data_IF_236220390853
#
_entry.id   IF_236220390853
#
_cell.length_a   1.000
_cell.length_b   1.000
_cell.length_c   1.000
_cell.angle_alpha   90.00
_cell.angle_beta   90.00
_cell.angle_gamma   90.00
#
_symmetry.space_group_name_H-M   'P 1'
#
loop_
_entity.id
_entity.type
_entity.pdbx_description
1 polymer ?
#
# COMPACT_ATOMS: atom_id res chain seq x y z
N UNK A 1 20.62 13.48 -11.93
CA UNK A 1 20.79 12.20 -10.71
C UNK A 1 19.43 11.52 -10.49
N UNK A 2 19.42 10.34 -11.13
CA UNK A 2 18.14 9.31 -11.19
C UNK A 2 17.87 9.23 -9.77
N UNK A 3 16.66 10.02 -9.48
CA UNK A 3 15.80 10.09 -7.92
C UNK A 3 15.15 8.91 -7.58
N UNK A 4 15.42 9.01 -6.53
CA UNK A 4 15.33 7.12 -6.08
C UNK A 4 13.92 6.96 -6.09
N UNK A 5 13.54 5.60 -6.92
CA UNK A 5 11.92 5.37 -6.70
C UNK A 5 11.56 4.18 -6.42
N UNK A 6 11.04 3.64 -5.67
CA UNK A 6 10.08 2.49 -5.64
C UNK A 6 8.62 2.47 -5.71
N UNK A 7 8.44 1.33 -6.44
CA UNK A 7 6.94 1.05 -6.78
C UNK A 7 6.89 -0.25 -5.69
N UNK A 8 5.69 -0.28 -5.24
CA UNK A 8 5.18 -0.99 -4.42
C UNK A 8 3.72 -1.11 -5.04
N UNK A 9 3.49 -2.78 -5.21
CA UNK A 9 2.03 -2.86 -6.21
C UNK A 9 1.19 -3.14 -4.77
N UNK A 10 -0.11 -3.19 -4.77
CA UNK A 10 -1.16 -3.39 -3.85
C UNK A 10 -2.00 -3.82 -4.12
N UNK A 11 -1.82 -4.64 -5.62
CA UNK A 11 -3.40 -5.22 -6.19
C UNK A 11 -4.21 -5.83 -5.23
N UNK A 12 -3.34 -6.95 -5.01
CA UNK A 12 -4.50 -8.28 -3.82
C UNK A 12 -5.07 -7.48 -2.33
N UNK A 13 -4.25 -6.70 -1.94
CA UNK A 13 -4.75 -5.57 -1.07
C UNK A 13 -6.37 -4.75 -0.86
N UNK A 14 -5.61 -4.11 -2.07
CA UNK A 14 -6.78 -2.63 -2.20
C UNK A 14 -7.71 -2.99 -3.81
N UNK A 15 -7.43 -3.97 -4.50
CA UNK A 15 -8.18 -5.09 -5.17
C UNK A 15 -9.58 -5.64 -4.79
N UNK A 16 -9.20 -6.12 -3.70
CA UNK A 16 -9.83 -7.30 -2.88
C UNK A 16 -11.29 -6.53 -2.40
N UNK A 17 -11.40 -4.82 -2.10
CA UNK A 17 -12.83 -4.11 -2.23
C UNK A 17 -13.47 -4.70 -3.39
N UNK A 18 -13.09 -5.56 -4.47
CA UNK A 18 -14.06 -6.09 -5.29
C UNK A 18 -14.93 -7.49 -5.38
N UNK A 19 -13.92 -7.96 -5.12
CA UNK A 19 -13.89 -10.03 -4.58
C UNK A 19 -13.94 -10.49 -3.16
N UNK A 20 -14.26 -9.18 -2.62
CA UNK A 20 -13.83 -9.72 -0.82
C UNK A 20 -12.68 -10.17 -0.40
N UNK A 21 -11.53 -9.65 -0.99
CA UNK A 21 -10.19 -10.44 -0.89
C UNK A 21 -9.85 -11.78 -0.84
N UNK A 22 -11.20 -12.76 -2.03
CA UNK A 22 -10.87 -13.81 -2.67
C UNK A 22 -10.16 -13.84 -3.32
N UNK A 23 -8.94 -13.92 -3.34
CA UNK A 23 -8.20 -14.62 -3.89
C UNK A 23 -7.51 -15.94 -3.69
N UNK A 24 -7.54 -17.04 -4.65
CA UNK A 24 -6.89 -18.28 -4.37
C UNK A 24 -5.46 -18.61 -4.00
N UNK A 25 -4.65 -19.32 -3.72
CA UNK A 25 -3.62 -19.65 -3.88
C UNK A 25 -2.65 -19.11 -5.11
N UNK A 26 -3.36 -20.03 -5.59
CA UNK A 26 -2.70 -20.17 -7.12
C UNK A 26 -2.62 -18.75 -7.90
N UNK A 27 -3.67 -18.57 -7.91
CA UNK A 27 -3.83 -16.52 -8.62
C UNK A 27 -2.77 -16.00 -7.77
N UNK A 28 -2.69 -15.92 -6.30
CA UNK A 28 -1.82 -15.30 -5.43
C UNK A 28 -0.37 -15.82 -6.22
N UNK A 29 0.12 -16.91 -6.32
CA UNK A 29 1.59 -17.37 -6.74
C UNK A 29 1.36 -17.03 -8.27
N UNK A 30 0.49 -16.99 -8.94
CA UNK A 30 0.66 -16.44 -10.61
C UNK A 30 1.12 -15.02 -10.63
N UNK A 31 0.53 -13.85 -9.89
CA UNK A 31 0.64 -12.83 -9.46
C UNK A 31 2.24 -12.75 -8.78
N UNK A 32 2.00 -13.18 -8.37
CA UNK A 32 3.83 -12.74 -7.50
C UNK A 32 4.92 -13.30 -8.29
N UNK A 33 4.29 -14.77 -9.44
CA UNK A 33 5.34 -14.66 -10.53
C UNK A 33 5.79 -13.66 -11.74
N UNK A 34 4.43 -12.92 -11.83
CA UNK A 34 4.33 -11.82 -12.48
C UNK A 34 5.00 -10.73 -12.24
N UNK A 35 5.07 -10.15 -10.92
CA UNK A 35 5.93 -9.67 -10.19
C UNK A 35 7.02 -9.73 -10.37
N UNK A 36 7.57 -10.78 -9.78
CA UNK A 36 9.05 -11.09 -9.87
C UNK A 36 9.82 -10.65 -11.30
N UNK A 37 9.17 -11.23 -12.37
CA UNK A 37 9.29 -10.67 -13.82
C UNK A 37 9.92 -9.07 -14.02
N UNK A 38 9.12 -7.66 -13.10
CA UNK A 38 9.39 -6.86 -13.06
C UNK A 38 10.29 -6.29 -12.11
N UNK A 39 10.48 -5.15 -12.35
CA UNK A 39 11.75 -4.58 -11.42
C UNK A 39 11.06 -3.98 -10.08
N UNK A 40 9.38 -4.53 -9.49
CA UNK A 40 9.20 -4.22 -8.33
C UNK A 40 9.34 -5.15 -7.25
N UNK A 41 9.53 -4.63 -5.79
CA UNK A 41 10.32 -5.15 -5.34
C UNK A 41 9.72 -5.49 -4.16
N UNK A 42 8.40 -4.47 -3.85
CA UNK A 42 7.34 -4.36 -2.99
C UNK A 42 6.49 -4.86 -3.27
N UNK A 43 5.44 -5.75 -2.49
CA UNK A 43 3.82 -6.34 -2.61
C UNK A 43 3.33 -6.00 -1.34
N UNK A 44 2.36 -5.41 -1.35
CA UNK A 44 1.34 -6.14 -0.41
C UNK A 44 0.39 -6.91 -0.70
N UNK A 45 0.54 -8.11 0.23
CA UNK A 45 -0.12 -9.00 0.31
C UNK A 45 -2.05 -8.77 0.21
N UNK A 46 -1.75 -8.24 1.30
CA UNK A 46 -3.34 -8.02 1.53
C UNK A 46 -3.41 -7.22 3.17
N UNK A 47 -4.73 -7.15 3.50
CA UNK A 47 -4.91 -7.24 5.02
C UNK A 47 -4.07 -8.07 6.11
N UNK A 48 -4.47 -7.08 7.27
CA UNK A 48 -4.39 -8.41 8.67
C UNK A 48 -6.04 -7.75 9.48
N UNK A 49 -7.27 -7.79 8.64
CA UNK A 49 -7.99 -7.30 9.93
C UNK A 49 -8.50 -7.78 10.70
N UNK A 50 -9.49 -7.56 11.98
CA UNK A 50 -9.31 -7.66 13.44
C UNK A 50 -10.23 -8.77 13.35
N UNK A 51 -11.35 -8.43 13.13
CA UNK A 51 -12.26 -9.56 13.07
C UNK A 51 -12.61 -10.40 12.07
N UNK A 52 -13.15 -11.44 11.87
CA UNK A 52 -13.43 -12.81 10.86
C UNK A 52 -14.82 -12.46 10.46
N UNK A 53 -14.82 -12.02 9.02
CA UNK A 53 -16.21 -12.01 8.43
C UNK A 53 -16.55 -13.08 7.37
N UNK A 54 -17.45 -13.90 7.76
CA UNK A 54 -17.37 -15.32 6.52
C UNK A 54 -17.39 -15.30 5.10
N UNK A 55 -17.37 -13.91 4.52
CA UNK A 55 -17.67 -13.62 3.43
C UNK A 55 -16.06 -12.91 2.80
N UNK A 56 -15.51 -12.77 3.39
CA UNK A 56 -14.06 -12.10 2.98
C UNK A 56 -13.30 -13.45 3.01
N UNK A 57 -12.10 -13.80 2.02
CA UNK A 57 -11.01 -14.34 1.58
C UNK A 57 -9.87 -14.29 2.39
N UNK A 58 -8.85 -14.83 1.34
CA UNK A 58 -7.76 -14.83 2.34
C UNK A 58 -6.85 -14.02 2.40
N UNK A 59 -6.55 -12.94 1.32
CA UNK A 59 -6.10 -11.77 1.49
C UNK A 59 -6.62 -11.00 2.45
N UNK A 60 -7.54 -10.80 3.12
CA UNK A 60 -8.16 -9.61 3.73
C UNK A 60 -7.67 -10.08 5.54
N UNK A 61 -7.41 -11.55 5.14
CA UNK A 61 -6.74 -11.66 7.04
C UNK A 61 -4.71 -12.27 6.67
N UNK A 62 -4.63 -12.65 5.35
CA UNK A 62 -3.28 -12.65 4.88
C UNK A 62 -2.16 -13.66 5.90
N UNK A 63 -3.10 -14.33 6.83
CA UNK A 63 -2.58 -15.27 7.90
C UNK A 63 -1.26 -16.39 7.62
N UNK A 64 -0.49 -16.77 8.53
CA UNK A 64 0.92 -17.16 8.46
C UNK A 64 0.63 -18.58 7.09
N UNK A 65 -0.14 -18.86 7.69
CA UNK A 65 -0.58 -20.23 6.93
C UNK A 65 -0.39 -19.90 5.74
N UNK A 66 -1.11 -18.67 4.89
CA UNK A 66 -1.26 -18.48 3.52
C UNK A 66 -0.10 -18.27 3.22
N UNK A 67 0.55 -17.17 3.92
CA UNK A 67 2.35 -16.80 3.72
C UNK A 67 2.92 -17.93 3.20
N UNK A 68 2.92 -18.82 4.49
CA UNK A 68 4.22 -20.26 4.48
C UNK A 68 3.52 -21.01 3.37
N UNK A 69 2.32 -21.25 2.56
CA UNK A 69 2.04 -21.89 1.43
C UNK A 69 2.94 -21.60 0.24
N UNK A 70 2.65 -20.22 0.68
CA UNK A 70 3.53 -19.39 -1.04
C UNK A 70 4.64 -19.53 -1.43
N UNK A 71 5.57 -19.92 -2.63
CA UNK A 71 6.85 -19.80 -2.91
C UNK A 71 7.18 -18.02 -3.12
N UNK A 72 7.39 -17.26 -2.19
CA UNK A 72 7.87 -15.69 -2.13
C UNK A 72 9.08 -15.83 -2.71
N UNK A 73 9.51 -15.40 -3.89
CA UNK A 73 10.48 -14.96 -5.21
C UNK A 73 11.87 -14.26 -3.81
N UNK A 74 12.97 -14.66 -3.41
CA UNK A 74 14.03 -14.15 -2.97
C UNK A 74 13.85 -12.52 -2.71
N UNK A 75 13.73 -11.79 -4.18
CA UNK A 75 13.78 -10.42 -4.40
C UNK A 75 12.48 -9.74 -4.10
N UNK A 76 11.52 -10.12 -3.53
CA UNK A 76 10.54 -9.61 -3.66
C UNK A 76 9.82 -9.74 -2.07
N UNK A 77 10.28 -8.17 -1.64
CA UNK A 77 9.30 -8.06 0.02
C UNK A 77 8.03 -7.74 0.42
N UNK A 78 7.59 -8.96 0.97
CA UNK A 78 6.24 -8.61 1.11
C UNK A 78 5.53 -8.08 2.30
N UNK A 79 4.75 -7.31 2.52
CA UNK A 79 3.88 -6.81 3.60
C UNK A 79 2.64 -6.96 3.60
N UNK A 80 2.23 -6.46 4.60
CA UNK A 80 0.46 -6.58 5.46
C UNK A 80 -0.30 -4.89 5.79
N UNK A 81 -1.38 -4.87 5.52
CA UNK A 81 -1.67 -3.36 6.09
C UNK A 81 -2.61 -3.78 7.63
N UNK A 82 -2.94 -2.86 7.89
CA UNK A 82 -3.61 -2.62 9.04
C UNK A 82 -4.33 -1.74 9.56
N UNK A 83 -5.41 -1.92 9.32
CA UNK A 83 -6.39 -0.12 9.97
C UNK A 83 -6.38 0.29 11.10
N UNK A 84 -6.18 0.88 11.42
CA UNK A 84 -6.03 1.79 13.17
C UNK A 84 -7.05 1.86 13.67
N UNK A 85 -8.18 1.96 12.97
CA UNK A 85 -9.55 1.85 13.70
C UNK A 85 -9.51 0.10 14.13
N UNK A 86 -9.46 -0.82 13.41
CA UNK A 86 -9.28 -2.45 14.12
C UNK A 86 -9.04 -2.45 15.58
N UNK A 87 -7.17 -1.34 15.41
CA UNK A 87 -7.05 -1.63 16.99
C UNK A 87 -7.35 -0.75 18.19
N UNK A 88 -7.72 0.10 17.79
CA UNK A 88 -8.33 1.69 18.70
C UNK A 88 -9.84 1.47 19.06
N UNK A 89 -10.55 0.66 18.21
CA UNK A 89 -12.28 0.57 18.41
C UNK A 89 -12.82 -0.84 19.98
N UNK A 90 -11.31 -1.34 20.14
CA UNK A 90 -11.96 -2.46 20.76
C UNK A 90 -11.37 -1.80 22.47
N UNK A 91 -11.74 -2.49 23.68
CA UNK A 91 -11.30 -1.99 24.92
C UNK A 91 -10.10 -2.55 25.35
N UNK A 92 -9.17 -3.36 24.63
CA UNK A 92 -8.21 -4.02 24.71
C UNK A 92 -6.90 -3.42 24.06
N UNK A 93 -5.79 -3.09 24.78
CA UNK A 93 -4.42 -2.23 24.12
C UNK A 93 -4.54 -2.30 22.18
N UNK A 94 -4.47 -1.30 21.87
CA UNK A 94 -3.69 -1.65 20.59
C UNK A 94 -2.73 -2.34 20.36
N UNK A 95 -1.54 -2.21 21.11
CA UNK A 95 -0.47 -3.34 20.98
C UNK A 95 -0.64 -4.50 21.17
N UNK A 96 -1.92 -5.11 22.29
CA UNK A 96 -2.21 -6.52 22.72
C UNK A 96 -3.26 -7.13 20.79
N UNK A 97 -3.80 -5.77 20.42
CA UNK A 97 -4.59 -6.73 19.37
C UNK A 97 -3.63 -6.99 18.06
N UNK A 98 -2.73 -5.62 17.79
CA UNK A 98 -1.35 -5.96 16.93
C UNK A 98 -0.62 -6.92 17.04
N UNK A 99 -0.11 -7.53 18.04
CA UNK A 99 0.53 -8.78 18.32
C UNK A 99 -0.14 -9.98 18.03
N UNK A 100 -1.52 -10.18 18.27
CA UNK A 100 -2.52 -10.79 17.91
C UNK A 100 -2.73 -11.20 16.36
N UNK A 101 -2.61 -10.36 16.07
CA UNK A 101 -2.70 -9.58 14.41
C UNK A 101 -1.09 -10.99 13.87
N UNK A 102 -0.42 -9.90 14.36
CA UNK A 102 1.29 -10.67 13.99
C UNK A 102 1.53 -11.56 14.71
N UNK A 103 1.14 -13.11 14.90
CA UNK A 103 1.53 -14.01 15.90
C UNK A 103 3.35 -14.11 14.81
N UNK A 104 4.23 -14.32 16.20
CA UNK A 104 5.31 -15.02 15.61
C UNK A 104 6.11 -13.81 14.81
N UNK A 105 5.78 -12.87 14.73
CA UNK A 105 6.66 -11.73 13.25
C UNK A 105 7.68 -11.73 13.16
N UNK A 106 8.54 -12.48 14.33
CA UNK A 106 9.84 -12.13 13.96
C UNK A 106 10.53 -13.45 12.80
N UNK A 107 9.46 -14.56 12.97
CA UNK A 107 9.48 -15.87 12.37
C UNK A 107 9.19 -15.50 10.90
N UNK A 108 8.21 -14.91 10.60
CA UNK A 108 7.44 -14.63 9.30
C UNK A 108 7.80 -13.95 8.19
N UNK A 109 7.75 -14.44 7.37
CA UNK A 109 8.40 -14.23 5.82
C UNK A 109 8.09 -12.24 5.48
N UNK A 110 6.89 -11.82 6.33
CA UNK A 110 6.52 -10.02 6.35
C UNK A 110 7.88 -9.33 6.26
N UNK A 111 8.11 -8.33 5.79
CA UNK A 111 9.11 -7.59 5.77
C UNK A 111 9.00 -6.06 6.65
N UNK A 112 7.27 -5.75 6.23
CA UNK A 112 7.04 -4.35 6.24
C UNK A 112 5.51 -4.78 6.44
N UNK A 113 4.93 -3.61 7.49
CA UNK A 113 3.38 -3.77 8.28
C UNK A 113 3.17 -2.09 7.94
N UNK A 114 2.03 -2.07 7.47
CA UNK A 114 1.59 -0.21 6.76
C UNK A 114 0.28 -0.48 8.12
N UNK A 115 0.28 0.82 8.86
CA UNK A 115 -1.29 1.50 9.31
C UNK A 115 -1.71 2.15 8.14
N UNK A 116 -2.80 1.66 8.13
CA UNK A 116 -3.52 2.84 7.95
C UNK A 116 -4.76 3.30 8.62
N UNK A 117 -4.35 5.02 8.56
CA UNK A 117 -4.62 5.80 9.79
C UNK A 117 -5.50 7.10 9.24
N UNK A 118 -6.37 7.70 9.92
CA UNK A 118 -6.71 9.11 10.12
C UNK A 118 -5.95 10.05 11.07
N UNK A 119 -5.75 11.29 11.14
CA UNK A 119 -4.92 12.10 11.64
C UNK A 119 -5.09 12.08 13.55
N UNK A 120 -6.20 11.79 14.10
CA UNK A 120 -6.33 11.66 15.08
C UNK A 120 -5.57 10.05 15.45
N UNK A 121 -6.03 8.64 14.75
CA UNK A 121 -5.19 7.50 15.24
C UNK A 121 -4.07 7.64 15.23
N UNK A 122 -3.35 8.12 14.50
CA UNK A 122 -1.75 8.04 14.36
C UNK A 122 -1.26 7.77 15.62
N UNK A 123 -1.29 8.56 16.34
CA UNK A 123 -1.04 9.06 17.75
C UNK A 123 -1.60 8.00 18.91
N UNK A 124 -2.14 6.80 18.51
CA UNK A 124 -2.83 5.71 19.54
C UNK A 124 -1.86 4.63 18.95
N UNK A 125 -1.22 4.89 18.19
CA UNK A 125 -0.60 3.98 17.33
C UNK A 125 1.07 3.29 17.93
N UNK A 126 1.61 4.15 18.77
CA UNK A 126 2.98 4.45 19.36
C UNK A 126 3.92 3.44 19.65
N UNK A 127 3.25 2.36 20.78
CA UNK A 127 3.43 1.07 21.30
C UNK A 127 3.64 0.19 19.79
N UNK A 128 2.80 0.05 19.31
CA UNK A 128 2.66 -0.33 17.87
C UNK A 128 3.90 -0.68 16.87
N UNK A 129 3.88 0.58 16.78
CA UNK A 129 4.97 0.61 15.97
C UNK A 129 6.42 0.77 16.50
N UNK A 130 6.96 1.14 17.63
CA UNK A 130 7.87 0.99 18.84
C UNK A 130 7.85 -0.42 18.55
N UNK A 131 7.61 -1.56 18.85
CA UNK A 131 7.08 -3.04 18.83
C UNK A 131 7.34 -3.37 17.68
N UNK A 132 7.07 -3.07 16.32
CA UNK A 132 7.50 -3.52 15.12
C UNK A 132 8.84 -3.35 15.12
N UNK A 133 9.15 -1.85 14.98
CA UNK A 133 10.81 -1.44 14.88
C UNK A 133 11.65 -2.37 15.80
N UNK A 134 11.27 -2.85 16.89
CA UNK A 134 12.10 -3.54 17.90
C UNK A 134 12.17 -5.18 16.96
N UNK A 135 11.43 -5.33 16.73
CA UNK A 135 11.10 -6.42 15.80
C UNK A 135 12.10 -6.27 14.60
N UNK A 136 12.67 -5.49 13.71
CA UNK A 136 13.37 -5.37 13.02
C UNK A 136 12.32 -5.32 11.62
N UNK A 137 11.00 -5.13 11.37
CA UNK A 137 9.47 -5.07 10.29
C UNK A 137 9.83 -3.33 10.34
N UNK A 138 9.94 -3.48 8.64
CA UNK A 138 9.78 -1.82 8.26
C UNK A 138 8.50 -1.75 8.90
N UNK A 139 8.14 -0.40 9.21
CA UNK A 139 7.10 0.57 9.61
C UNK A 139 6.73 1.11 8.63
N UNK A 140 5.05 0.99 7.85
CA UNK A 140 4.61 2.36 6.82
C UNK A 140 3.71 2.91 7.50
N UNK A 141 3.58 4.10 7.13
CA UNK A 141 1.94 4.60 8.06
C UNK A 141 1.68 5.52 6.90
N UNK A 142 0.64 5.40 6.41
CA UNK A 142 -0.45 5.58 5.17
C UNK A 142 -1.38 6.55 5.97
N UNK A 143 -1.71 7.66 5.99
CA UNK A 143 -2.33 9.09 6.14
C UNK A 143 -3.30 8.99 5.30
N UNK A 144 -4.64 8.53 5.97
CA UNK A 144 -5.66 8.57 5.10
C UNK A 144 -6.55 10.20 4.61
N UNK A 145 -7.21 10.45 3.51
CA UNK A 145 -7.57 11.79 3.44
C UNK A 145 -6.87 13.07 3.56
N UNK A 146 -5.57 12.69 2.90
CA UNK A 146 -4.85 14.10 2.70
C UNK A 146 -5.36 15.63 2.36
N UNK A 147 -6.07 15.09 1.67
CA UNK A 147 -6.79 16.64 1.25
C UNK A 147 -7.02 17.16 1.99
N UNK A 148 -7.73 16.84 3.64
CA UNK A 148 -8.53 17.07 4.61
C UNK A 148 -7.16 17.65 5.75
N UNK A 149 -5.94 17.19 5.30
CA UNK A 149 -5.07 17.52 6.61
C UNK A 149 -3.99 19.29 6.38
N UNK A 150 -4.74 19.78 7.54
CA UNK A 150 -3.91 21.16 7.60
C UNK A 150 -2.69 20.73 8.29
N UNK A 151 -1.95 21.89 7.77
CA UNK A 151 -0.48 22.03 7.91
C UNK A 151 -0.08 21.99 9.42
N UNK A 152 -0.64 22.47 10.15
CA UNK A 152 -0.66 22.24 11.55
C UNK A 152 -0.11 20.78 11.87
N UNK A 153 -1.36 20.11 11.52
CA UNK A 153 -1.63 18.67 11.23
C UNK A 153 -0.48 17.71 10.94
N UNK A 154 -0.09 18.05 9.72
CA UNK A 154 1.30 18.11 9.36
C UNK A 154 2.59 17.60 9.87
N UNK A 155 2.86 18.94 10.37
CA UNK A 155 3.49 19.15 11.65
C UNK A 155 3.62 18.40 12.87
N UNK A 156 2.26 18.20 13.30
CA UNK A 156 2.05 17.24 14.55
C UNK A 156 2.65 15.65 14.25
N UNK A 157 2.02 15.20 12.81
CA UNK A 157 2.15 14.03 12.35
C UNK A 157 3.90 13.49 12.37
N UNK A 158 4.26 14.43 11.74
CA UNK A 158 5.73 14.19 11.30
C UNK A 158 6.58 14.08 12.24
N UNK A 159 6.35 15.34 13.29
CA UNK A 159 6.82 14.90 14.86
C UNK A 159 6.51 13.58 15.31
N UNK A 160 5.88 13.28 15.70
CA UNK A 160 5.01 12.08 16.38
C UNK A 160 5.59 10.80 15.58
N UNK A 161 5.86 10.63 14.58
CA UNK A 161 6.83 9.69 13.74
C UNK A 161 8.21 9.64 13.77
N UNK A 162 8.49 10.58 13.52
CA UNK A 162 10.14 10.68 13.69
C UNK A 162 11.02 9.62 14.77
N UNK A 163 11.32 8.37 14.12
CA UNK A 163 12.40 7.60 14.68
C UNK A 163 10.98 6.29 14.93
N UNK A 164 9.51 6.68 14.51
CA UNK A 164 8.48 5.13 14.56
C UNK A 164 8.14 4.68 13.28
N UNK A 165 8.39 5.51 12.51
CA UNK A 165 7.76 5.29 10.61
C UNK A 165 9.42 5.24 9.83
N UNK A 166 9.43 4.44 8.58
CA UNK A 166 10.58 4.24 7.93
C UNK A 166 9.90 5.17 6.57
N UNK A 167 8.07 4.78 6.39
CA UNK A 167 8.00 5.62 4.87
C UNK A 167 6.97 6.19 5.70
N UNK A 168 6.42 7.53 5.23
CA UNK A 168 5.24 8.05 5.34
C UNK A 168 4.14 8.35 4.22
N UNK A 169 3.42 7.52 4.27
CA UNK A 169 2.35 7.95 2.75
C UNK A 169 1.60 8.80 2.87
N UNK A 170 0.91 9.23 1.62
CA UNK A 170 0.44 10.88 1.59
C UNK A 170 -0.64 9.64 0.72
N UNK A 171 -2.23 9.86 0.88
CA UNK A 171 -3.36 8.82 0.69
C UNK A 171 -4.20 9.84 0.32
N UNK A 172 -4.34 10.02 -1.03
CA UNK A 172 -5.34 10.53 -1.86
C UNK A 172 -6.76 9.40 -1.66
N UNK A 173 -7.49 9.46 -0.69
CA UNK A 173 -8.49 8.21 -0.24
C UNK A 173 -9.64 9.06 -0.83
N UNK A 174 -9.91 10.33 -1.48
CA UNK A 174 -11.04 10.45 -2.18
C UNK A 174 -10.42 10.93 -3.18
N UNK A 175 -9.37 10.79 -3.86
CA UNK A 175 -9.07 11.06 -5.29
C UNK A 175 -9.19 12.07 -6.11
N UNK A 176 -9.47 13.28 -4.76
CA UNK A 176 -9.90 14.73 -5.29
C UNK A 176 -8.91 15.76 -5.71
N UNK A 177 -7.64 14.97 -5.30
CA UNK A 177 -6.19 15.71 -5.12
C UNK A 177 -5.80 16.14 -6.98
N UNK A 178 -5.61 17.88 -7.04
CA UNK A 178 -5.10 18.27 -8.07
C UNK A 178 -3.98 18.22 -8.60
N UNK A 179 -3.16 18.03 -9.26
CA UNK A 179 -1.69 18.06 -9.47
C UNK A 179 -0.57 19.38 -8.73
N UNK A 180 -1.40 20.11 -8.66
CA UNK A 180 -0.39 21.58 -7.96
C UNK A 180 -1.04 21.10 -6.15
N UNK A 181 -2.35 20.28 -5.73
CA UNK A 181 -2.49 20.19 -4.34
C UNK A 181 -1.34 19.37 -4.43
N UNK A 182 -1.38 18.38 -4.90
CA UNK A 182 0.06 17.51 -4.68
C UNK A 182 1.26 18.31 -4.55
N UNK A 183 1.28 18.96 -4.93
CA UNK A 183 2.94 19.77 -5.29
C UNK A 183 2.67 20.42 -3.67
N UNK A 184 2.14 21.15 -3.57
CA UNK A 184 1.83 21.84 -1.90
C UNK A 184 2.05 21.00 -1.17
N UNK A 185 0.89 19.85 -1.17
CA UNK A 185 0.99 18.83 0.36
C UNK A 185 2.61 18.25 0.05
N UNK A 186 2.96 17.73 -1.05
CA UNK A 186 4.39 17.34 -0.80
C UNK A 186 5.29 18.01 -0.13
N UNK A 187 5.29 19.13 -0.99
CA UNK A 187 6.69 20.36 -0.27
C UNK A 187 6.25 20.65 1.37
N UNK A 188 5.22 20.81 1.74
CA UNK A 188 4.58 21.04 3.14
C UNK A 188 5.05 19.52 3.86
N UNK A 189 5.11 18.17 3.61
CA UNK A 189 5.68 17.35 3.70
C UNK A 189 6.98 17.01 4.11
N UNK A 190 7.53 17.42 2.84
CA UNK A 190 9.15 17.76 3.02
C UNK A 190 9.99 18.47 3.81
N UNK A 191 8.92 19.63 4.74
CA UNK A 191 9.61 20.87 5.42
C UNK A 191 10.00 19.82 6.85
N UNK A 192 8.96 18.87 7.14
CA UNK A 192 8.98 18.44 8.36
C UNK A 192 9.34 17.26 8.44
N UNK A 193 9.79 16.22 7.19
CA UNK A 193 9.83 14.57 7.51
C UNK A 193 10.89 14.74 6.63
N UNK A 194 11.99 14.07 6.85
CA UNK A 194 13.24 13.71 6.58
C UNK A 194 13.25 12.67 5.74
N UNK A 195 12.47 11.57 6.05
CA UNK A 195 12.57 10.37 5.01
C UNK A 195 11.86 9.80 4.19
N UNK A 196 11.95 8.82 3.53
CA UNK A 196 11.05 8.69 2.73
C UNK A 196 9.70 8.65 2.72
N UNK A 197 9.28 9.64 1.50
CA UNK A 197 7.88 9.71 1.84
C UNK A 197 7.17 8.59 0.46
N UNK A 198 5.81 8.10 0.85
CA UNK A 198 4.96 7.49 -0.26
C UNK A 198 3.98 7.89 -0.88
N UNK A 199 3.26 7.84 -1.66
CA UNK A 199 2.32 8.46 -2.50
C UNK A 199 0.81 7.22 -3.07
N UNK A 200 -0.48 7.26 -2.37
CA UNK A 200 -0.67 6.34 -2.85
C UNK A 200 -2.16 6.85 -2.93
N UNK A 201 -2.17 6.71 -4.53
CA UNK A 201 -3.97 7.95 -5.67
C UNK A 201 -4.77 6.87 -5.96
N UNK A 202 -5.72 7.38 -5.74
CA UNK A 202 -7.14 7.27 -6.43
C UNK A 202 -7.50 7.82 -7.32
N UNK A 203 -8.23 7.45 -8.43
CA UNK A 203 -8.08 7.88 -9.88
C UNK A 203 -9.68 8.56 -9.97
N UNK A 204 -10.41 9.49 -9.15
CA UNK A 204 -11.63 10.00 -9.04
C UNK A 204 -11.45 10.83 -10.42
N UNK A 205 -10.53 11.48 -10.38
CA UNK A 205 -10.43 12.58 -11.17
C UNK A 205 -9.55 12.25 -12.55
N UNK A 206 -9.51 11.02 -12.66
CA UNK A 206 -8.74 10.55 -13.77
C UNK A 206 -6.77 10.99 -13.80
N UNK A 207 -6.70 11.34 -12.33
CA UNK A 207 -5.14 12.16 -12.28
C UNK A 207 -4.21 11.29 -11.12
N UNK A 208 -4.99 10.05 -11.21
CA UNK A 208 -3.92 8.87 -9.74
C UNK A 208 -2.50 8.79 -10.53
N UNK A 209 -2.17 8.70 -11.93
CA UNK A 209 -0.79 8.38 -12.50
C UNK A 209 -0.17 9.75 -12.92
N UNK A 210 -0.55 10.34 -12.85
CA UNK A 210 -0.20 12.48 -13.10
C UNK A 210 0.27 12.58 -11.71
N UNK A 211 -0.62 12.76 -11.01
CA UNK A 211 -0.35 13.01 -8.91
C UNK A 211 0.78 12.02 -8.94
N UNK A 212 1.00 10.88 -9.37
CA UNK A 212 1.88 9.52 -8.47
C UNK A 212 3.14 9.99 -9.32
N UNK A 213 3.13 10.59 -10.51
CA UNK A 213 4.64 11.02 -11.75
C UNK A 213 4.83 12.34 -11.34
N UNK A 214 4.18 12.80 -10.78
CA UNK A 214 4.77 14.44 -9.93
C UNK A 214 5.41 14.35 -8.77
N UNK A 215 4.30 13.99 -7.81
CA UNK A 215 5.21 13.67 -6.56
C UNK A 215 6.66 12.95 -6.63
N UNK A 216 6.58 11.92 -7.35
CA UNK A 216 8.23 11.32 -7.74
C UNK A 216 9.20 12.84 -8.01
N UNK A 217 8.79 13.26 -9.08
CA UNK A 217 9.35 14.70 -9.50
C UNK A 217 9.72 15.42 -8.69
N UNK A 218 9.52 15.50 -7.14
CA UNK A 218 8.83 16.09 -6.34
C UNK A 218 9.70 16.16 -4.78
N UNK A 219 10.29 14.09 -5.38
CA UNK A 219 11.13 13.38 -4.54
C UNK A 219 10.67 12.50 -3.44
N UNK A 220 9.05 12.22 -3.75
CA UNK A 220 8.26 10.99 -3.11
C UNK A 220 8.86 9.73 -3.95
N UNK A 221 9.38 9.20 -2.64
CA UNK A 221 10.50 7.99 -3.28
C UNK A 221 9.67 6.59 -3.52
N UNK A 222 8.42 6.77 -2.77
CA UNK A 222 7.32 5.48 -2.71
C UNK A 222 6.47 5.92 -3.24
N UNK A 223 5.68 4.87 -4.36
CA UNK A 223 4.98 5.11 -5.39
C UNK A 223 3.71 3.65 -5.05
N UNK A 224 2.87 3.73 -4.78
CA UNK A 224 2.02 2.58 -4.92
C UNK A 224 0.63 2.22 -6.34
N UNK A 225 1.01 0.71 -6.79
CA UNK A 225 0.13 0.98 -7.93
C UNK A 225 -0.70 -0.64 -7.83
N UNK A 226 -1.67 -0.27 -8.55
CA UNK A 226 -2.31 -1.78 -9.00
C UNK A 226 -2.32 -2.25 -10.21
N UNK A 227 -2.17 -2.91 -10.46
CA UNK A 227 -2.61 -3.65 -12.11
C UNK A 227 -3.77 -3.33 -12.34
N UNK A 228 -3.98 -3.04 -13.38
CA UNK A 228 -5.14 -2.60 -14.38
C UNK A 228 -5.92 -1.50 -13.50
N UNK A 229 -5.30 -0.65 -12.37
CA UNK A 229 -5.85 -0.28 -11.75
C UNK A 229 -7.05 -0.54 -10.21
N UNK A 230 -6.53 -1.42 -10.24
CA UNK A 230 -7.36 -2.67 -9.32
C UNK A 230 -7.60 -2.11 -7.98
N UNK A 231 -8.79 -1.63 -7.42
CA UNK A 231 -8.98 -0.64 -5.68
C UNK A 231 -10.43 0.13 -6.29
N UNK A 232 -10.49 0.77 -4.76
CA UNK A 232 -11.83 0.98 -4.94
C UNK A 232 -12.31 2.37 -5.55
N UNK A 233 -13.76 2.60 -6.15
CA UNK A 233 -13.91 3.58 -6.62
C UNK A 233 -13.73 3.44 -8.24
N UNK A 234 -13.04 4.48 -8.49
CA UNK A 234 -12.47 4.45 -9.69
C UNK A 234 -10.81 4.05 -10.16
N UNK A 235 -10.87 3.06 -8.66
CA UNK A 235 -9.44 2.70 -9.13
C UNK A 235 -8.32 3.52 -8.41
N UNK A 236 -7.09 3.41 -8.89
CA UNK A 236 -5.79 3.69 -8.71
C UNK A 236 -4.96 3.89 -9.43
N UNK A 237 -3.60 4.26 -8.91
CA UNK A 237 -2.62 4.40 -10.54
C UNK A 237 -2.18 2.98 -10.56
N UNK A 238 -2.58 2.73 -12.27
CA UNK A 238 -1.89 1.07 -12.60
C UNK A 238 -0.29 1.03 -12.68
N UNK A 239 -0.40 0.06 -12.26
CA UNK A 239 1.15 -0.52 -12.42
C UNK A 239 1.64 -1.02 -13.74
N UNK A 240 0.81 -1.32 -15.33
CA UNK A 240 1.00 -1.30 -16.01
C UNK A 240 1.99 0.23 -16.76
N UNK A 241 0.69 1.02 -16.76
CA UNK A 241 1.59 2.91 -17.02
C UNK A 241 2.30 3.36 -16.26
N UNK A 242 3.32 2.76 -14.36
CA UNK A 242 4.12 2.99 -14.32
C UNK A 242 5.46 2.15 -14.48
N UNK A 243 4.88 1.02 -15.01
CA UNK A 243 6.19 0.43 -15.87
C UNK A 243 6.21 0.67 -16.85
N UNK A 244 5.57 1.47 -18.04
CA UNK A 244 6.02 2.30 -19.26
C UNK A 244 6.31 3.40 -19.12
N UNK A 245 6.05 4.97 -17.69
CA UNK A 245 6.59 5.57 -17.58
C UNK A 245 8.09 5.73 -17.05
N UNK A 246 8.43 4.42 -16.18
CA UNK A 246 9.62 4.45 -15.42
C UNK A 246 10.71 3.38 -16.05
N UNK A 247 9.85 2.43 -16.55
CA UNK A 247 10.89 1.50 -17.40
C UNK A 247 10.86 0.82 -18.91
N UNK A 248 9.93 1.76 -19.38
CA UNK A 248 9.94 2.01 -20.90
C UNK A 248 9.13 0.86 -21.38
N UNK A 249 8.96 1.57 -22.74
CA UNK A 249 7.74 0.34 -23.56
C UNK A 249 8.13 -1.09 -23.52
N UNK A 250 9.08 -1.84 -23.40
CA UNK A 250 9.31 -2.56 -23.88
C UNK A 250 9.01 -3.71 -22.69
N UNK A 251 9.39 -3.21 -21.48
CA UNK A 251 8.82 -3.60 -20.17
C UNK A 251 7.20 -3.87 -20.03
N UNK A 252 6.58 -2.86 -20.15
CA UNK A 252 5.28 -2.54 -19.87
C UNK A 252 4.23 -3.88 -21.31
N UNK A 253 4.77 -3.88 -22.76
CA UNK A 253 4.53 -4.89 -23.16
C UNK A 253 4.82 -6.11 -22.77
N UNK A 254 5.86 -6.53 -22.40
CA UNK A 254 6.05 -7.90 -21.45
C UNK A 254 5.44 -7.99 -20.40
N UNK A 255 5.13 -7.36 -19.60
CA UNK A 255 4.17 -7.34 -18.32
C UNK A 255 2.46 -7.45 -19.53
N UNK A 256 2.28 -6.68 -20.08
CA UNK A 256 0.81 -6.95 -20.37
C UNK A 256 0.52 -8.19 -21.18
N UNK A 257 1.63 -8.82 -21.90
CA UNK A 257 1.50 -10.15 -22.50
C UNK A 257 1.29 -11.27 -22.24
N UNK A 258 1.48 -11.22 -20.48
CA UNK A 258 1.41 -12.03 -19.48
C UNK A 258 0.18 -13.00 -18.90
N UNK A 259 -0.25 -14.09 -19.32
CA UNK A 259 -2.08 -14.59 -19.29
C UNK A 259 -2.31 -14.03 -17.42
N UNK A 260 -0.98 -13.51 -16.44
CA UNK A 260 -1.81 -13.22 -15.30
C UNK A 260 -2.48 -12.01 -15.61
N UNK A 261 -1.71 -10.76 -16.16
CA UNK A 261 -2.34 -9.86 -16.82
C UNK A 261 -3.51 -9.98 -17.31
N UNK A 262 -3.58 -10.83 -18.29
CA UNK A 262 -4.97 -11.18 -19.07
C UNK A 262 -6.11 -11.37 -18.00
N UNK A 263 -5.59 -12.28 -16.73
CA UNK A 263 -6.46 -12.75 -15.64
C UNK A 263 -7.40 -11.60 -15.36
N UNK A 264 -5.91 -10.35 -14.90
CA UNK A 264 -6.68 -8.98 -13.95
C UNK A 264 -7.76 -8.41 -15.27
N UNK A 265 -7.28 -8.57 -16.41
CA UNK A 265 -8.13 -7.91 -17.28
C UNK A 265 -10.07 -8.38 -17.34
N UNK A 266 -9.59 -9.34 -17.13
CA UNK A 266 -11.00 -10.55 -16.92
C UNK A 266 -11.81 -10.11 -15.88
N UNK A 267 -11.16 -10.35 -14.75
CA UNK A 267 -11.44 -9.47 -13.56
C UNK A 267 -12.02 -7.89 -13.52
N UNK A 268 -11.30 -7.17 -14.34
CA UNK A 268 -12.05 -5.70 -14.50
C UNK A 268 -13.59 -5.72 -15.16
N UNK A 269 -13.46 -6.27 -16.36
CA UNK A 269 -14.56 -6.58 -16.70
C UNK A 269 -15.84 -7.15 -16.02
N UNK A 270 -15.76 -8.27 -15.37
CA UNK A 270 -16.52 -8.99 -14.49
C UNK A 270 -16.93 -7.59 -13.49
N UNK A 271 -15.98 -6.97 -12.64
CA UNK A 271 -15.91 -6.12 -11.63
C UNK A 271 -16.35 -4.41 -11.55
N UNK A 272 -15.93 -4.59 -13.22
CA UNK A 272 -15.90 -2.65 -13.87
C UNK A 272 -15.09 -1.82 -13.08
N UNK A 273 -14.65 -2.17 -12.29
CA UNK A 273 -13.40 -0.67 -11.72
C UNK A 273 -12.95 -0.13 -12.82
N UNK A 274 -13.23 1.20 -12.19
CA UNK A 274 -12.57 1.95 -12.87
C UNK A 274 -13.47 2.76 -13.87
N UNK A 275 -14.57 2.86 -13.75
CA UNK A 275 -15.54 3.03 -14.54
C UNK A 275 -16.15 3.98 -13.75
#
# INVERSE_FOLDING_TARGET
MNKKFILLDCTLRDGGYYNNWDFNEINIQKYLNLINQTSIKFVELGFRFSEKIKLKGKTAYTEEKLINNLNIPKNISIGVMINAGDLIGNRKSPLKICKKLLPNIKKSKIKFVRFACHYEEVFLLSNCLQWLKKNKIKVFVNIMQISEIKQKQIRNICKFLNRKSDVLYLADSLGSLTVNQVKKIVQTFKRYWKLDIGIHAHNNLNLALKNSIQANKLGVVWIDSTITGMGRGPGNTTTEEVIKEKFGINKFKKFKSSSTFKFFIKLKEEYKWGS
#
